data_IF_741233189094
#
_entry.id   IF_741233189094
#
_cell.length_a   1.000
_cell.length_b   1.000
_cell.length_c   1.000
_cell.angle_alpha   90.00
_cell.angle_beta   90.00
_cell.angle_gamma   90.00
#
_symmetry.space_group_name_H-M   'P 1'
#
loop_
_entity.id
_entity.type
_entity.pdbx_description
1 polymer ?
#
# COMPACT_ATOMS: atom_id res chain seq x y z
N UNK A 1 -10.17 0.33 7.24
CA UNK A 1 -10.93 -0.20 5.67
C UNK A 1 -10.04 -0.02 4.79
N UNK A 2 -9.55 -0.62 4.28
CA UNK A 2 -8.69 -0.89 3.37
C UNK A 2 -9.15 -1.48 1.60
N UNK A 3 -8.78 -0.36 0.97
CA UNK A 3 -9.06 0.04 -0.39
C UNK A 3 -8.59 -0.38 -1.68
N UNK A 4 -7.99 -1.00 -2.27
CA UNK A 4 -7.20 -1.79 -3.23
C UNK A 4 -7.51 -0.97 -4.32
N UNK A 5 -6.22 -0.44 -5.39
CA UNK A 5 -6.06 0.27 -6.55
C UNK A 5 -6.69 -0.15 -7.65
N UNK A 6 -6.28 -1.39 -7.61
CA UNK A 6 -6.69 -2.24 -8.67
C UNK A 6 -8.33 -2.26 -8.48
N UNK A 7 -8.91 -2.60 -9.87
CA UNK A 7 -10.46 -2.73 -9.99
C UNK A 7 -10.42 -4.13 -9.52
N UNK A 8 -9.48 -5.25 -10.04
CA UNK A 8 -9.80 -6.64 -9.57
C UNK A 8 -8.65 -6.95 -8.91
N UNK A 9 -8.16 -7.29 -7.87
CA UNK A 9 -6.56 -7.56 -7.95
C UNK A 9 -6.92 -9.12 -7.42
N UNK A 10 -5.75 -9.85 -7.98
CA UNK A 10 -6.22 -11.23 -7.54
C UNK A 10 -5.53 -11.54 -6.19
N UNK A 11 -5.12 -10.43 -5.90
CA UNK A 11 -5.10 -10.83 -4.33
C UNK A 11 -4.10 -9.60 -3.61
N UNK A 12 -4.41 -9.56 -2.36
CA UNK A 12 -3.86 -8.16 -1.76
C UNK A 12 -3.24 -7.95 -0.74
N UNK A 13 -2.02 -7.11 -0.94
CA UNK A 13 -1.30 -7.07 -0.12
C UNK A 13 -1.88 -6.64 2.10
N UNK A 14 -1.93 -7.62 2.58
CA UNK A 14 -2.06 -7.54 4.13
C UNK A 14 -1.63 -6.94 5.06
N UNK A 15 -2.89 -6.41 5.93
CA UNK A 15 -1.69 -5.35 6.73
C UNK A 15 -1.36 -6.11 7.91
N UNK A 16 -0.42 -6.08 8.40
CA UNK A 16 0.54 -6.87 9.41
C UNK A 16 -0.49 -7.27 10.28
N UNK A 17 -0.22 -8.65 10.37
CA UNK A 17 -1.25 -9.24 11.69
C UNK A 17 -2.68 -8.53 11.62
N UNK A 18 -3.01 -8.24 10.27
CA UNK A 18 -4.88 -8.14 10.42
C UNK A 18 -5.54 -9.02 9.48
N UNK A 19 -6.67 -9.42 10.05
CA UNK A 19 -7.37 -10.30 9.10
C UNK A 19 -8.63 -9.65 8.55
N UNK A 20 -9.94 -10.02 7.22
CA UNK A 20 -10.60 -9.23 6.99
C UNK A 20 -11.50 -9.91 7.41
N UNK A 21 -12.75 -9.14 8.04
CA UNK A 21 -13.56 -9.28 8.77
C UNK A 21 -14.61 -9.55 7.27
N UNK A 22 -14.85 -9.33 6.61
CA UNK A 22 -15.97 -9.63 5.28
C UNK A 22 -15.65 -10.99 5.26
N UNK A 23 -16.79 -12.22 4.80
CA UNK A 23 -16.97 -13.35 4.10
C UNK A 23 -16.06 -13.26 2.51
N UNK A 24 -15.78 -14.44 2.41
CA UNK A 24 -15.23 -14.48 1.36
C UNK A 24 -13.95 -13.84 0.81
N UNK A 25 -13.27 -13.24 1.95
CA UNK A 25 -11.95 -12.83 1.87
C UNK A 25 -11.14 -14.09 2.77
N UNK A 26 -9.86 -14.57 2.48
CA UNK A 26 -8.81 -15.17 3.40
C UNK A 26 -7.29 -15.02 3.18
N UNK A 27 -6.69 -15.14 4.53
CA UNK A 27 -5.68 -14.98 4.39
C UNK A 27 -4.51 -16.00 4.07
N UNK A 28 -3.50 -15.81 3.65
CA UNK A 28 -2.60 -17.50 2.83
C UNK A 28 -1.55 -16.97 3.90
N UNK A 29 -0.89 -18.21 3.89
CA UNK A 29 0.52 -17.82 5.19
C UNK A 29 1.48 -17.22 4.73
N UNK A 30 1.70 -16.58 3.71
CA UNK A 30 2.63 -15.23 3.63
C UNK A 30 2.14 -13.78 3.27
N UNK A 31 0.89 -13.86 4.16
CA UNK A 31 0.07 -12.54 4.69
C UNK A 31 -0.68 -11.99 3.26
N UNK A 32 -0.43 -12.47 2.96
CA UNK A 32 -1.50 -12.34 1.24
C UNK A 32 -3.10 -12.23 1.88
N UNK A 33 -3.71 -11.46 1.15
CA UNK A 33 -5.19 -11.45 1.49
C UNK A 33 -5.75 -12.19 -0.54
N UNK A 34 -6.69 -13.43 0.18
CA UNK A 34 -6.96 -13.12 -1.55
C UNK A 34 -8.30 -13.24 -1.28
N UNK A 35 -9.31 -12.72 -2.59
CA UNK A 35 -10.65 -12.88 -2.61
C UNK A 35 -11.36 -14.49 -3.44
N UNK A 36 -12.52 -14.79 -2.80
CA UNK A 36 -13.13 -15.70 -3.35
C UNK A 36 -13.55 -15.19 -4.52
N UNK A 37 -14.50 -16.01 -5.43
CA UNK A 37 -15.27 -15.80 -6.34
C UNK A 37 -16.22 -14.06 -6.48
N UNK A 38 -15.72 -13.31 -5.96
CA UNK A 38 -16.99 -12.24 -5.31
C UNK A 38 -16.41 -11.20 -6.23
N UNK A 39 -17.54 -10.34 -7.29
CA UNK A 39 -16.89 -9.70 -8.45
C UNK A 39 -16.58 -8.29 -8.08
N UNK A 40 -16.85 -7.79 -6.42
CA UNK A 40 -17.09 -6.25 -6.58
C UNK A 40 -15.89 -5.47 -5.76
N UNK A 41 -15.28 -4.82 -6.07
CA UNK A 41 -13.67 -3.93 -5.06
C UNK A 41 -14.62 -2.64 -4.20
N UNK A 42 -15.42 -3.58 -3.24
CA UNK A 42 -15.59 -2.67 -1.91
C UNK A 42 -14.96 -2.81 -1.15
N UNK A 43 -14.49 -1.71 -0.32
CA UNK A 43 -14.04 -1.66 1.28
C UNK A 43 -13.53 -2.71 1.76
N UNK A 44 -12.47 -3.15 2.25
CA UNK A 44 -12.35 -4.77 2.73
C UNK A 44 -12.39 -3.82 4.30
N UNK A 45 -12.83 -4.35 5.06
CA UNK A 45 -12.56 -4.64 6.99
C UNK A 45 -11.16 -5.17 7.73
N UNK A 46 -10.46 -4.32 8.10
CA UNK A 46 -9.38 -5.59 8.41
C UNK A 46 -9.84 -5.57 9.76
N UNK A 47 -9.07 -6.80 10.27
CA UNK A 47 -9.40 -6.40 12.16
C UNK A 47 -8.19 -6.23 12.78
N UNK A 48 -7.40 -6.22 13.22
CA UNK A 48 -5.73 -6.36 13.29
C UNK A 48 -5.79 -7.36 15.15
N UNK A 49 -5.06 -8.22 14.79
CA UNK A 49 -5.03 -9.37 16.30
C UNK A 49 -4.12 -9.00 16.65
N UNK A 50 -3.24 -8.48 16.51
CA UNK A 50 -2.05 -8.00 17.73
C UNK A 50 -0.65 -8.70 16.52
N UNK A 51 -0.13 -8.42 17.93
CA UNK A 51 1.74 -9.60 17.45
C UNK A 51 1.70 -11.01 17.38
N UNK A 52 0.28 -11.83 17.53
CA UNK A 52 0.05 -13.01 17.20
C UNK A 52 0.45 -14.07 15.87
N UNK A 53 1.04 -14.84 15.77
CA UNK A 53 1.75 -15.69 15.00
C UNK A 53 0.16 -16.20 14.28
N UNK A 54 -0.42 -15.63 13.31
CA UNK A 54 -1.24 -16.23 12.50
C UNK A 54 -1.75 -17.39 12.19
N UNK A 55 -0.20 -17.78 12.04
CA UNK A 55 0.04 -19.51 11.13
C UNK A 55 1.23 -20.28 11.85
N UNK A 56 0.98 -21.88 12.12
CA UNK A 56 2.12 -22.37 12.44
C UNK A 56 2.66 -22.47 11.31
N UNK A 57 4.24 -22.19 11.28
CA UNK A 57 5.22 -22.67 10.23
C UNK A 57 5.19 -24.31 9.93
N UNK A 58 5.43 -24.63 9.32
CA UNK A 58 5.73 -26.07 8.87
C UNK A 58 7.28 -26.13 8.72
N UNK A 59 7.72 -27.64 8.72
CA UNK A 59 9.18 -27.51 9.10
C UNK A 59 9.50 -27.83 7.25
N UNK A 60 8.80 -28.06 6.66
CA UNK A 60 9.05 -27.75 5.34
C UNK A 60 8.81 -26.21 4.89
N UNK A 61 8.15 -25.39 5.48
CA UNK A 61 8.36 -23.61 4.41
C UNK A 61 9.49 -23.42 5.35
N UNK A 62 10.23 -23.95 6.29
CA UNK A 62 11.46 -24.05 6.84
C UNK A 62 12.75 -24.27 5.45
N UNK A 63 12.68 -25.28 5.94
CA UNK A 63 13.13 -26.19 4.76
C UNK A 63 13.30 -25.14 3.40
N UNK A 64 12.51 -25.16 2.53
CA UNK A 64 12.12 -24.23 1.77
C UNK A 64 12.81 -22.74 1.49
N UNK A 65 12.89 -22.21 2.45
CA UNK A 65 13.42 -20.69 3.01
C UNK A 65 15.28 -21.29 3.04
N UNK A 66 15.83 -22.20 3.47
CA UNK A 66 17.38 -22.43 3.17
C UNK A 66 17.83 -23.01 2.33
N UNK A 67 16.37 -23.24 1.08
CA UNK A 67 17.44 -23.55 -0.28
C UNK A 67 18.33 -22.39 -1.06
N UNK A 68 19.03 -23.06 -1.81
CA UNK A 68 20.26 -22.21 -2.93
C UNK A 68 21.17 -23.49 -3.61
N UNK A 69 21.10 -22.51 -5.04
CA UNK A 69 22.09 -23.17 -5.88
C UNK A 69 23.40 -23.13 -5.43
N UNK A 70 23.94 -24.54 -4.97
CA UNK A 70 25.66 -24.20 -4.54
C UNK A 70 26.50 -24.07 -5.61
N UNK A 71 26.13 -24.45 -6.77
CA UNK A 71 26.69 -23.86 -7.98
C UNK A 71 26.80 -22.45 -8.32
N UNK A 72 26.05 -21.36 -7.65
CA UNK A 72 26.18 -19.84 -7.73
C UNK A 72 26.38 -19.31 -6.65
N UNK A 73 27.19 -18.16 -7.07
CA UNK A 73 27.71 -16.97 -6.43
C UNK A 73 28.72 -17.27 -5.22
N UNK A 74 29.64 -18.36 -5.71
CA UNK A 74 30.66 -18.97 -4.68
C UNK A 74 31.31 -18.16 -3.85
N UNK A 75 31.40 -16.82 -4.15
CA UNK A 75 32.15 -16.05 -3.46
C UNK A 75 31.26 -15.37 -2.05
N UNK A 76 30.08 -15.18 -2.38
CA UNK A 76 29.21 -14.71 -1.38
C UNK A 76 28.88 -16.30 -0.46
N UNK A 77 28.57 -17.37 -1.14
CA UNK A 77 29.26 -18.06 -0.24
C UNK A 77 30.30 -18.43 0.75
N UNK A 78 31.47 -18.11 0.23
CA UNK A 78 32.75 -18.41 1.04
C UNK A 78 32.49 -16.92 1.97
N UNK A 79 32.35 -15.91 1.61
CA UNK A 79 32.21 -14.47 2.57
C UNK A 79 31.12 -14.56 3.58
N UNK A 80 29.85 -15.64 3.44
CA UNK A 80 29.21 -15.89 4.32
C UNK A 80 29.85 -17.05 5.42
N UNK A 81 30.08 -18.00 5.22
CA UNK A 81 30.85 -19.02 5.60
C UNK A 81 31.85 -18.54 6.90
N UNK A 82 32.86 -17.73 6.02
CA UNK A 82 33.81 -16.65 7.08
C UNK A 82 33.07 -16.09 8.31
N UNK A 83 32.37 -14.90 7.94
CA UNK A 83 31.80 -13.97 9.10
C UNK A 83 30.63 -15.18 9.76
N UNK A 84 29.74 -16.31 9.06
CA UNK A 84 29.39 -16.66 10.43
C UNK A 84 30.55 -17.58 10.74
N UNK A 85 31.62 -18.18 11.02
CA UNK A 85 32.85 -19.02 11.32
C UNK A 85 33.59 -17.59 12.30
N UNK A 86 33.61 -17.07 12.30
CA UNK A 86 34.05 -14.89 13.36
C UNK A 86 32.83 -15.07 14.06
N UNK A 87 31.72 -15.07 13.90
CA UNK A 87 30.52 -14.89 14.99
C UNK A 87 30.64 -16.05 16.12
N UNK A 88 31.32 -16.88 15.80
CA UNK A 88 31.12 -18.49 16.46
C UNK A 88 29.77 -19.15 16.77
N UNK A 89 29.67 -18.91 15.31
CA UNK A 89 28.01 -19.92 14.88
C UNK A 89 26.97 -19.37 15.52
N UNK A 90 26.85 -18.06 15.83
CA UNK A 90 26.07 -17.10 16.62
C UNK A 90 24.96 -16.32 15.76
N UNK A 91 23.92 -16.66 15.75
CA UNK A 91 22.92 -15.99 14.30
C UNK A 91 22.88 -14.54 14.56
N UNK A 92 22.41 -14.37 15.52
CA UNK A 92 22.47 -12.66 15.83
C UNK A 92 23.66 -11.61 16.19
N UNK A 93 25.18 -12.43 15.71
CA UNK A 93 26.00 -12.05 16.23
C UNK A 93 26.78 -11.95 14.52
N UNK A 94 26.03 -12.75 13.81
CA UNK A 94 26.21 -13.35 11.95
C UNK A 94 25.48 -12.31 11.57
N UNK A 95 24.06 -11.87 11.78
CA UNK A 95 23.28 -10.88 11.17
C UNK A 95 23.91 -9.53 11.76
N UNK A 96 24.45 -9.23 12.61
CA UNK A 96 25.48 -7.54 12.98
C UNK A 96 25.94 -7.64 11.68
N UNK A 97 27.22 -8.65 12.06
CA UNK A 97 28.85 -8.31 11.39
C UNK A 97 28.26 -8.39 9.76
N UNK A 98 27.31 -8.94 8.97
CA UNK A 98 26.94 -9.00 8.19
C UNK A 98 26.27 -7.78 7.19
N UNK A 99 25.52 -6.91 8.62
CA UNK A 99 24.99 -5.11 8.16
C UNK A 99 26.03 -4.30 8.31
N UNK A 100 27.33 -4.28 9.23
CA UNK A 100 28.56 -3.76 9.62
C UNK A 100 29.15 -4.22 8.17
N UNK A 101 29.11 -5.00 7.70
CA UNK A 101 29.93 -5.82 6.58
C UNK A 101 29.41 -4.46 5.21
N UNK A 102 28.05 -4.17 5.06
CA UNK A 102 27.78 -3.86 4.17
C UNK A 102 27.92 -2.48 4.15
N UNK A 103 27.41 -1.94 5.53
CA UNK A 103 28.03 -0.48 6.13
C UNK A 103 29.62 -0.12 5.83
N UNK A 104 30.40 -0.57 5.85
CA UNK A 104 31.93 -0.63 5.52
C UNK A 104 32.84 -0.79 4.31
N UNK A 105 31.57 -1.73 3.07
CA UNK A 105 32.69 -1.95 2.01
C UNK A 105 31.98 -0.66 0.57
N UNK A 106 31.34 0.35 1.25
CA UNK A 106 30.94 1.34 0.24
C UNK A 106 30.02 1.34 -0.32
N UNK A 107 28.78 0.49 -0.30
CA UNK A 107 27.78 0.20 -0.63
C UNK A 107 26.55 1.48 -1.20
N UNK A 108 26.19 1.65 -1.94
CA UNK A 108 25.47 2.79 -2.29
C UNK A 108 23.71 2.66 -2.59
N UNK A 109 23.06 3.45 -2.69
CA UNK A 109 21.64 3.46 -2.93
C UNK A 109 21.56 4.08 -4.50
N UNK A 110 20.75 3.12 -5.05
CA UNK A 110 20.10 3.71 -6.39
C UNK A 110 19.03 2.97 -6.94
N UNK A 111 18.19 3.51 -7.71
CA UNK A 111 17.77 3.26 -8.66
C UNK A 111 17.70 2.99 -9.92
N UNK A 112 18.44 3.11 -10.02
CA UNK A 112 19.50 2.79 -12.17
C UNK A 112 20.46 1.84 -11.40
N UNK A 113 20.83 1.16 -10.84
CA UNK A 113 22.53 0.59 -10.68
C UNK A 113 22.69 -0.51 -11.48
N UNK A 114 22.12 -0.24 -12.54
CA UNK A 114 22.26 -0.93 -14.11
C UNK A 114 22.30 -2.68 -14.24
N UNK A 115 22.81 -3.57 -14.89
CA UNK A 115 21.99 -5.07 -14.98
C UNK A 115 23.46 -5.62 -14.27
N UNK A 116 22.84 -6.79 -13.13
CA UNK A 116 23.60 -7.92 -12.86
C UNK A 116 24.04 -8.69 -13.89
N UNK A 117 25.06 -9.49 -13.67
CA UNK A 117 25.09 -10.51 -14.63
C UNK A 117 24.74 -12.34 -14.13
N UNK A 118 25.37 -13.34 -14.41
CA UNK A 118 24.90 -14.35 -14.40
C UNK A 118 24.40 -14.94 -12.65
N UNK A 119 25.69 -14.16 -11.79
CA UNK A 119 25.97 -14.37 -10.27
C UNK A 119 25.24 -13.55 -10.11
N UNK A 120 24.30 -12.85 -9.93
CA UNK A 120 23.28 -12.19 -9.46
C UNK A 120 23.81 -11.70 -7.91
N UNK A 121 24.40 -12.10 -6.64
CA UNK A 121 24.78 -11.82 -5.51
C UNK A 121 26.22 -11.76 -5.43
N UNK A 122 26.60 -12.79 -6.09
CA UNK A 122 28.52 -11.92 -6.52
C UNK A 122 28.62 -10.89 -6.93
N UNK A 123 27.91 -10.84 -8.32
CA UNK A 123 27.79 -9.14 -8.56
C UNK A 123 27.82 -8.46 -8.05
N UNK A 124 26.72 -8.18 -7.13
CA UNK A 124 26.27 -7.14 -6.68
C UNK A 124 27.24 -6.63 -5.49
N UNK A 125 27.44 -7.98 -4.73
CA UNK A 125 28.01 -7.64 -3.39
C UNK A 125 29.75 -7.14 -3.60
N UNK A 126 30.37 -7.72 -4.71
CA UNK A 126 31.81 -7.57 -4.98
C UNK A 126 32.12 -6.62 -6.11
N UNK A 127 31.08 -6.60 -6.61
CA UNK A 127 31.38 -5.72 -7.97
C UNK A 127 30.56 -3.72 -7.99
N UNK A 128 29.12 -4.65 -8.28
CA UNK A 128 28.30 -3.12 -8.26
C UNK A 128 28.45 -2.08 -7.08
N UNK A 129 27.94 -2.72 -5.98
CA UNK A 129 27.72 -2.27 -5.02
C UNK A 129 27.03 -1.32 -4.72
N UNK A 130 25.72 -0.92 -5.83
CA UNK A 130 25.04 -0.69 -6.06
C UNK A 130 23.49 -0.62 -6.37
N UNK A 131 22.58 -0.43 -5.47
CA UNK A 131 21.25 -1.10 -5.56
C UNK A 131 20.21 -0.48 -4.81
N UNK A 132 19.03 -0.87 -5.13
CA UNK A 132 17.89 -0.26 -4.34
C UNK A 132 17.57 -1.88 -3.49
N UNK A 133 15.92 -1.61 -2.57
CA UNK A 133 15.92 -2.27 -1.39
C UNK A 133 15.88 -4.28 -1.97
N UNK A 134 15.23 -4.04 -3.13
CA UNK A 134 15.39 -5.95 -3.88
C UNK A 134 16.96 -6.30 -3.41
N UNK A 135 18.09 -5.35 -4.00
CA UNK A 135 19.32 -6.34 -4.31
C UNK A 135 19.34 -6.26 -2.54
N UNK A 136 19.85 -5.38 -1.89
CA UNK A 136 20.20 -5.06 -0.43
C UNK A 136 19.24 -6.59 0.03
N UNK A 137 18.19 -7.04 0.23
CA UNK A 137 17.13 -7.91 0.95
C UNK A 137 17.32 -9.41 0.25
N UNK A 138 17.56 -9.14 -1.15
CA UNK A 138 17.69 -10.50 -1.83
C UNK A 138 19.40 -11.28 -1.41
N UNK A 139 20.57 -10.13 -1.38
CA UNK A 139 21.71 -10.38 -1.01
C UNK A 139 22.00 -11.05 0.36
N UNK A 140 21.23 -10.44 1.32
CA UNK A 140 20.96 -11.00 2.58
C UNK A 140 20.43 -12.14 2.92
N UNK A 141 19.22 -12.32 2.40
CA UNK A 141 18.22 -13.28 2.93
C UNK A 141 19.32 -14.57 1.87
N UNK A 142 20.52 -14.52 0.73
CA UNK A 142 21.10 -15.43 0.84
C UNK A 142 22.31 -15.42 1.05
N UNK A 143 23.10 -14.85 1.85
CA UNK A 143 23.93 -14.69 3.08
C UNK A 143 23.46 -15.47 4.22
N UNK A 144 22.31 -15.42 4.59
CA UNK A 144 21.81 -16.41 5.16
C UNK A 144 21.52 -17.59 5.27
N UNK A 145 21.02 -17.86 4.07
CA UNK A 145 20.66 -19.21 3.26
C UNK A 145 22.43 -19.57 3.45
N UNK A 146 23.07 -19.38 3.09
CA UNK A 146 24.30 -19.77 2.56
C UNK A 146 24.94 -20.74 3.80
N UNK A 147 24.64 -20.31 5.07
CA UNK A 147 24.98 -21.13 6.23
C UNK A 147 23.80 -21.53 7.07
N UNK A 148 23.02 -22.13 6.22
CA UNK A 148 21.66 -22.82 6.84
C UNK A 148 20.33 -22.24 7.64
N UNK A 149 20.50 -20.72 7.82
CA UNK A 149 19.91 -20.15 8.49
C UNK A 149 18.62 -19.51 7.72
N UNK A 150 17.32 -19.86 8.08
CA UNK A 150 15.94 -19.84 7.25
C UNK A 150 15.80 -18.48 6.78
N UNK A 151 15.62 -17.82 5.76
CA UNK A 151 15.31 -16.00 5.75
C UNK A 151 14.77 -16.29 4.11
N UNK A 152 13.85 -15.29 3.77
CA UNK A 152 12.73 -14.80 3.03
C UNK A 152 12.73 -13.78 2.72
N UNK A 153 13.00 -13.11 1.60
CA UNK A 153 12.62 -11.48 0.77
C UNK A 153 11.06 -11.57 1.76
N UNK A 154 10.45 -10.54 1.99
CA UNK A 154 9.28 -9.81 1.66
C UNK A 154 9.20 -8.33 0.84
N UNK A 155 8.17 -8.39 0.06
CA UNK A 155 7.85 -7.36 -0.27
C UNK A 155 6.24 -6.96 0.45
N UNK A 156 6.55 -5.56 0.08
CA UNK A 156 5.61 -4.59 0.41
C UNK A 156 5.27 -3.54 0.17
N UNK A 157 5.13 -2.19 1.29
CA UNK A 157 4.73 -1.22 1.20
C UNK A 157 5.62 -0.47 2.83
N UNK A 158 6.20 0.47 2.61
CA UNK A 158 6.85 0.85 3.79
C UNK A 158 6.73 2.84 3.63
N UNK A 159 6.03 3.21 4.60
CA UNK A 159 5.29 4.48 4.77
C UNK A 159 3.68 5.27 4.28
N UNK A 160 3.87 6.42 3.72
CA UNK A 160 2.18 6.33 2.91
C UNK A 160 2.40 7.91 3.48
N UNK A 161 1.35 8.50 2.68
CA UNK A 161 0.63 10.02 3.09
C UNK A 161 -0.54 10.06 4.02
N UNK A 162 -0.89 10.74 4.84
CA UNK A 162 -1.73 11.53 5.55
C UNK A 162 -2.79 11.76 4.32
N UNK A 163 -4.09 11.46 4.46
CA UNK A 163 -4.92 12.38 3.19
C UNK A 163 -5.65 13.36 4.31
N UNK A 164 -6.19 14.64 3.33
CA UNK A 164 -7.05 15.65 3.93
C UNK A 164 -7.43 15.74 5.55
N UNK A 165 -7.72 14.08 5.67
CA UNK A 165 -8.87 13.66 6.56
C UNK A 165 -8.23 13.67 7.86
N UNK A 166 -7.04 13.79 7.92
CA UNK A 166 -6.13 13.51 9.11
C UNK A 166 -6.01 11.75 9.67
N UNK A 167 -7.14 10.98 9.11
CA UNK A 167 -7.30 9.61 9.60
C UNK A 167 -7.50 8.77 8.50
N UNK A 168 -7.44 8.96 7.11
CA UNK A 168 -6.82 8.33 5.76
C UNK A 168 -5.21 8.37 5.72
N UNK A 169 -4.72 6.83 5.20
CA UNK A 169 -4.01 7.45 5.00
C UNK A 169 -3.71 6.66 3.25
N UNK A 170 -3.10 7.29 2.44
CA UNK A 170 -2.71 6.72 0.82
C UNK A 170 -1.48 6.35 0.98
N UNK A 171 -1.17 5.12 0.59
CA UNK A 171 0.30 4.62 0.10
C UNK A 171 -0.20 3.98 -1.09
N UNK A 172 1.65 4.68 -1.89
CA UNK A 172 1.36 4.52 -3.35
C UNK A 172 2.83 3.19 -3.82
N UNK A 173 2.35 2.98 -5.02
CA UNK A 173 3.36 2.56 -5.72
C UNK A 173 5.05 2.64 -5.18
N UNK A 174 5.41 4.29 -5.08
CA UNK A 174 6.64 4.66 -4.36
C UNK A 174 6.62 3.98 -3.34
N UNK A 175 5.73 4.25 -2.79
CA UNK A 175 6.45 3.30 -0.93
C UNK A 175 6.33 2.18 -1.30
N UNK A 176 6.76 1.21 -1.91
CA UNK A 176 7.10 -0.33 -2.70
C UNK A 176 8.04 -0.42 -1.60
N UNK A 177 8.34 -1.39 -1.32
CA UNK A 177 9.55 -1.38 -0.46
C UNK A 177 10.02 -3.50 -0.21
N UNK A 178 11.11 -3.56 -0.15
CA UNK A 178 11.51 -4.90 0.36
C UNK A 178 12.48 -5.27 1.12
N UNK A 179 11.72 -6.06 1.85
CA UNK A 179 12.97 -6.08 3.52
C UNK A 179 13.30 -7.77 3.10
N UNK A 180 13.98 -8.01 4.41
CA UNK A 180 14.53 -9.46 4.55
C UNK A 180 13.61 -9.65 5.95
N UNK A 181 12.92 -11.25 5.95
CA UNK A 181 12.65 -11.80 7.36
C UNK A 181 13.82 -13.10 7.83
N UNK A 182 14.26 -12.86 8.32
CA UNK A 182 15.10 -14.55 9.22
C UNK A 182 14.28 -14.92 10.29
N UNK A 183 14.14 -16.91 10.27
CA UNK A 183 14.11 -17.47 11.48
C UNK A 183 15.02 -17.43 12.43
N UNK A 184 14.38 -17.12 13.88
CA UNK A 184 15.30 -16.97 14.78
C UNK A 184 14.08 -17.20 15.79
N UNK A 185 14.52 -17.83 16.93
CA UNK A 185 13.98 -17.79 18.08
C UNK A 185 12.53 -18.98 17.97
N UNK A 186 12.16 -19.19 16.79
CA UNK A 186 11.00 -19.82 16.67
C UNK A 186 9.90 -18.74 16.07
N UNK A 187 10.51 -17.39 15.51
CA UNK A 187 9.29 -16.69 15.07
C UNK A 187 10.59 -15.80 14.10
N UNK A 188 9.21 -15.43 12.89
CA UNK A 188 10.01 -14.63 11.75
C UNK A 188 10.33 -13.11 12.48
N UNK A 189 11.67 -12.68 12.02
CA UNK A 189 12.26 -11.57 12.52
C UNK A 189 12.49 -10.55 11.42
N UNK A 190 12.00 -9.46 11.27
CA UNK A 190 12.25 -8.33 10.33
C UNK A 190 13.64 -7.78 10.50
N UNK A 191 14.45 -7.94 9.39
CA UNK A 191 15.99 -7.41 9.27
C UNK A 191 15.53 -6.22 7.92
N UNK A 192 16.07 -4.99 7.89
CA UNK A 192 16.34 -4.21 6.70
C UNK A 192 17.24 -3.82 6.62
N UNK A 193 17.56 -4.28 5.86
CA UNK A 193 19.40 -4.23 5.16
C UNK A 193 19.52 -2.70 4.72
N UNK A 194 18.37 -2.46 3.90
CA UNK A 194 18.39 -1.13 3.38
C UNK A 194 18.74 -0.14 4.47
N UNK A 195 18.42 -0.23 5.78
CA UNK A 195 18.50 0.93 6.75
C UNK A 195 19.61 1.17 6.93
N UNK A 196 20.67 0.24 6.77
CA UNK A 196 22.20 0.18 7.25
C UNK A 196 22.53 1.37 6.28
N UNK A 197 22.41 1.26 5.12
CA UNK A 197 22.99 2.22 3.65
C UNK A 197 22.43 3.38 3.03
N UNK A 198 20.70 3.49 3.55
CA UNK A 198 20.07 4.77 3.41
C UNK A 198 18.98 5.03 4.17
N UNK A 199 19.20 5.01 5.56
CA UNK A 199 18.49 5.04 6.42
C UNK A 199 16.89 6.27 6.65
N UNK A 200 17.80 6.97 5.59
CA UNK A 200 16.47 8.37 5.30
C UNK A 200 16.16 7.60 3.79
N UNK A 201 15.74 6.78 3.43
CA UNK A 201 14.91 5.90 2.55
C UNK A 201 13.75 5.34 3.53
N UNK A 202 13.93 5.10 4.55
CA UNK A 202 13.08 4.12 5.38
C UNK A 202 12.70 4.96 6.40
N UNK A 203 12.98 6.45 6.81
CA UNK A 203 12.31 7.51 7.36
C UNK A 203 11.57 8.13 6.75
N UNK A 204 11.83 8.30 5.19
CA UNK A 204 11.25 9.82 5.05
C UNK A 204 10.57 8.98 3.75
N UNK A 205 10.52 7.85 3.16
CA UNK A 205 10.50 6.75 1.88
C UNK A 205 11.23 7.85 0.36
N UNK A 206 11.10 6.97 -0.40
CA UNK A 206 11.32 7.34 -1.72
C UNK A 206 11.44 8.97 -2.09
N UNK A 207 10.28 9.45 -1.63
CA UNK A 207 10.13 11.10 -1.94
C UNK A 207 11.26 12.01 -1.60
N UNK A 208 11.58 12.29 -0.24
CA UNK A 208 12.78 12.99 -0.05
C UNK A 208 13.97 12.95 -0.95
N UNK A 209 14.63 11.96 -1.55
CA UNK A 209 15.61 12.09 -2.55
C UNK A 209 15.43 12.50 -3.75
N UNK A 210 14.00 12.14 -4.48
CA UNK A 210 13.77 12.62 -5.52
C UNK A 210 13.87 14.36 -5.21
N UNK A 211 13.56 14.51 -4.20
CA UNK A 211 12.83 16.00 -3.92
C UNK A 211 14.67 16.93 -3.53
N UNK A 212 15.51 16.13 -3.13
CA UNK A 212 16.40 16.82 -2.82
C UNK A 212 16.94 17.28 -4.00
N UNK A 213 17.13 16.42 -5.35
CA UNK A 213 17.90 16.57 -6.38
C UNK A 213 17.86 17.89 -7.01
N UNK A 214 16.92 18.65 -7.03
CA UNK A 214 16.05 19.66 -7.36
C UNK A 214 15.71 20.67 -6.63
N UNK A 215 16.00 22.24 -6.18
CA UNK A 215 15.20 22.97 -5.29
C UNK A 215 14.13 23.30 -6.28
N UNK A 216 14.41 23.79 -7.32
CA UNK A 216 13.51 24.11 -8.39
C UNK A 216 12.22 23.56 -8.93
N UNK A 217 13.13 21.91 -8.85
CA UNK A 217 11.64 20.83 -9.15
C UNK A 217 10.66 20.93 -7.79
N UNK A 218 11.18 21.14 -6.42
CA UNK A 218 10.56 20.54 -5.35
C UNK A 218 9.38 21.49 -5.38
N UNK A 219 9.22 22.81 -5.11
CA UNK A 219 8.18 23.48 -5.25
C UNK A 219 6.90 23.09 -6.35
N UNK A 220 7.19 22.95 -7.17
CA UNK A 220 6.08 22.28 -8.67
C UNK A 220 5.71 20.66 -8.02
N UNK A 221 6.83 20.22 -7.48
CA UNK A 221 6.19 18.47 -7.52
C UNK A 221 5.45 18.35 -6.26
N UNK A 222 5.91 19.75 -5.07
CA UNK A 222 5.50 19.31 -3.78
C UNK A 222 3.79 19.73 -4.10
N UNK A 223 3.37 20.68 -4.74
CA UNK A 223 1.69 21.11 -5.51
C UNK A 223 1.36 19.98 -6.18
N UNK A 224 1.95 19.66 -7.33
CA UNK A 224 1.19 18.46 -8.18
C UNK A 224 0.86 16.93 -7.35
N UNK A 225 1.87 17.16 -6.14
CA UNK A 225 1.94 16.09 -5.50
C UNK A 225 0.66 16.02 -4.41
N UNK A 226 0.68 17.10 -3.60
CA UNK A 226 -0.70 17.07 -3.17
C UNK A 226 -2.02 17.42 -3.77
N UNK A 227 -2.05 18.17 -5.25
CA UNK A 227 -3.37 17.97 -5.63
C UNK A 227 -3.52 16.47 -6.16
N UNK A 228 -2.63 15.70 -6.61
CA UNK A 228 -2.80 14.08 -6.53
C UNK A 228 -3.41 13.25 -5.25
N UNK A 229 -2.42 13.75 -3.95
CA UNK A 229 -3.20 12.95 -2.98
C UNK A 229 -4.87 13.79 -2.84
N UNK A 230 -5.28 14.90 -3.22
CA UNK A 230 -6.27 15.12 -3.10
C UNK A 230 -7.46 14.58 -4.29
N UNK A 231 -6.81 14.39 -5.42
CA UNK A 231 -7.78 13.61 -6.33
C UNK A 231 -7.61 12.40 -5.75
N UNK A 232 -6.52 11.33 -5.77
CA UNK A 232 -7.16 10.38 -5.49
C UNK A 232 -8.12 9.46 -3.80
N UNK A 233 -7.63 10.85 -2.96
CA UNK A 233 -8.73 10.95 -1.75
C UNK A 233 -10.49 11.35 -2.35
N UNK A 234 -10.37 12.03 -2.81
CA UNK A 234 -11.88 12.02 -3.45
C UNK A 234 -12.22 11.16 -4.46
N UNK A 235 -11.15 10.49 -5.06
CA UNK A 235 -11.55 9.04 -6.00
C UNK A 235 -12.08 8.15 -5.09
N UNK A 236 -11.74 8.00 -3.77
CA UNK A 236 -11.50 6.91 -2.80
C UNK A 236 -12.88 7.13 -1.91
N UNK A 237 -13.42 7.86 -1.89
CA UNK A 237 -14.22 8.97 -1.19
C UNK A 237 -15.72 8.15 -2.20
N UNK A 238 -15.28 9.09 -3.33
CA UNK A 238 -16.09 8.31 -4.34
C UNK A 238 -16.60 7.20 -4.54
N UNK A 239 -15.59 6.14 -4.57
CA UNK A 239 -15.56 4.54 -4.75
C UNK A 239 -16.17 3.83 -3.51
N UNK A 240 -15.57 4.54 -2.32
CA UNK A 240 -16.46 3.72 -0.78
C UNK A 240 -17.55 4.07 -0.42
N UNK A 241 -17.83 5.07 -0.73
CA UNK A 241 -19.27 5.93 -0.79
C UNK A 241 -20.47 5.83 -1.75
N UNK A 242 -19.75 6.24 -3.02
CA UNK A 242 -20.67 5.83 -4.08
C UNK A 242 -20.61 4.60 -4.81
N UNK A 243 -19.68 4.65 -5.51
CA UNK A 243 -18.94 3.01 -6.00
C UNK A 243 -19.39 1.50 -5.65
N UNK A 244 -19.32 1.36 -3.99
CA UNK A 244 -19.00 0.73 -2.54
C UNK A 244 -20.50 0.28 -2.22
N UNK A 245 -21.41 1.62 -2.67
CA UNK A 245 -22.58 1.40 -2.02
C UNK A 245 -23.15 0.23 -2.38
N UNK A 246 -23.19 -0.59 -1.25
CA UNK A 246 -23.76 -2.01 -1.33
C UNK A 246 -25.15 -1.97 -1.10
N UNK A 247 -26.14 -2.29 -1.96
CA UNK A 247 -27.54 -2.19 -2.31
C UNK A 247 -28.21 -2.24 -0.36
N UNK A 248 -27.74 -3.59 0.24
CA UNK A 248 -27.97 -3.19 1.48
C UNK A 248 -27.69 -2.31 2.59
N UNK A 249 -26.90 -1.58 2.37
CA UNK A 249 -26.83 -0.21 3.02
C UNK A 249 -27.28 1.02 2.57
N UNK A 250 -27.14 1.09 0.97
CA UNK A 250 -28.48 1.69 0.38
C UNK A 250 -30.01 1.71 1.08
N UNK A 251 -30.49 0.46 0.92
CA UNK A 251 -32.09 0.11 1.50
C UNK A 251 -32.16 0.07 3.48
N UNK A 252 -31.02 -0.09 3.86
CA UNK A 252 -31.14 0.80 5.71
C UNK A 252 -30.75 2.18 5.57
N UNK A 253 -30.35 2.46 4.66
CA UNK A 253 -30.29 4.03 4.85
C UNK A 253 -31.97 4.95 4.66
N UNK A 254 -32.54 4.35 3.27
CA UNK A 254 -34.13 4.48 3.14
C UNK A 254 -34.67 4.23 3.49
N UNK A 255 -34.73 2.95 4.73
CA UNK A 255 -35.57 2.63 5.92
C UNK A 255 -35.53 3.52 6.83
N UNK A 256 -34.54 4.01 7.06
CA UNK A 256 -34.50 5.27 8.10
C UNK A 256 -35.80 6.12 7.82
N UNK A 257 -35.70 6.48 6.45
CA UNK A 257 -36.82 7.51 5.85
C UNK A 257 -38.42 7.46 5.62
N UNK A 258 -38.43 5.73 5.93
CA UNK A 258 -39.29 5.44 5.58
C UNK A 258 -39.68 5.04 4.22
N UNK A 259 -38.64 4.99 3.32
CA UNK A 259 -38.62 4.46 1.85
C UNK A 259 -37.94 3.63 1.36
N UNK A 260 -38.44 2.73 2.65
CA UNK A 260 -38.32 0.79 2.05
C UNK A 260 -39.04 0.19 1.04
N UNK A 261 -39.68 0.56 0.14
CA UNK A 261 -40.84 0.40 -0.59
C UNK A 261 -40.76 0.93 -1.87
N UNK A 262 -40.31 0.39 -3.34
CA UNK A 262 -39.69 1.09 -4.64
C UNK A 262 -41.16 2.36 -4.81
N UNK A 263 -42.22 1.71 -4.66
CA UNK A 263 -43.24 2.84 -4.75
C UNK A 263 -43.07 3.89 -3.89
N UNK A 264 -42.98 4.09 -2.84
CA UNK A 264 -42.35 5.06 -2.00
C UNK A 264 -41.17 5.93 -2.32
N UNK A 265 -40.45 5.28 -2.45
CA UNK A 265 -39.14 6.21 -3.13
C UNK A 265 -40.03 6.34 -4.87
N UNK A 266 -40.61 6.05 -5.57
CA UNK A 266 -41.46 6.61 -6.68
C UNK A 266 -41.81 7.75 -6.58
N UNK A 267 -42.68 7.49 -5.19
CA UNK A 267 -43.56 9.21 -4.75
C UNK A 267 -42.64 10.23 -4.88
N UNK A 268 -41.84 9.57 -3.68
CA UNK A 268 -40.55 10.81 -3.34
C UNK A 268 -40.08 11.64 -4.47
N UNK A 269 -39.37 10.92 -5.42
CA UNK A 269 -38.45 11.06 -6.34
C UNK A 269 -39.64 12.26 -7.03
N UNK A 270 -41.16 11.46 -7.94
CA UNK A 270 -41.58 12.78 -8.39
C UNK A 270 -41.75 13.83 -7.23
N UNK A 271 -41.94 13.79 -6.24
CA UNK A 271 -42.32 14.87 -5.38
C UNK A 271 -41.58 16.12 -5.39
N UNK A 272 -40.47 15.74 -5.05
CA UNK A 272 -38.81 15.92 -5.49
C UNK A 272 -39.03 16.93 -6.60
N UNK A 273 -39.51 16.06 -7.58
CA UNK A 273 -39.16 17.09 -9.42
C UNK A 273 -40.08 17.84 -9.37
N UNK A 274 -41.01 17.82 -9.08
CA UNK A 274 -42.29 18.22 -8.81
C UNK A 274 -42.10 19.69 -7.91
N UNK A 275 -41.36 19.84 -7.03
CA UNK A 275 -41.25 20.33 -6.12
C UNK A 275 -40.32 21.37 -6.87
N UNK A 276 -39.30 20.95 -7.21
CA UNK A 276 -38.01 21.59 -8.57
C UNK A 276 -38.72 22.11 -9.13
N UNK A 277 -39.36 22.03 -10.41
CA UNK A 277 -40.65 22.51 -11.28
C UNK A 277 -41.02 23.78 -10.50
N UNK A 278 -41.59 23.27 -9.56
CA UNK A 278 -42.21 24.79 -8.92
C UNK A 278 -41.45 25.78 -8.47
N UNK A 279 -40.29 25.58 -7.95
CA UNK A 279 -39.27 26.39 -7.33
C UNK A 279 -38.54 27.48 -8.95
N UNK A 280 -37.81 26.15 -9.54
CA UNK A 280 -37.74 26.82 -10.95
C UNK A 280 -38.62 27.77 -11.72
N UNK A 281 -39.87 27.12 -11.93
CA UNK A 281 -40.92 28.31 -12.42
C UNK A 281 -41.33 29.68 -11.79
N UNK A 282 -40.87 29.30 -10.36
CA UNK A 282 -41.78 30.41 -9.30
C UNK A 282 -40.29 31.62 -9.20
N UNK A 283 -39.20 31.02 -9.71
CA UNK A 283 -37.82 31.78 -9.81
C UNK A 283 -37.98 32.96 -11.28
N UNK A 284 -38.03 31.62 -12.11
CA UNK A 284 -38.37 32.58 -14.13
C UNK A 284 -39.67 33.64 -13.78
N UNK A 285 -40.86 33.06 -13.03
CA UNK A 285 -42.21 34.14 -12.60
C UNK A 285 -41.46 35.21 -11.72
N UNK A 286 -40.85 35.13 -10.90
CA UNK A 286 -40.66 36.65 -9.72
C UNK A 286 -39.34 37.38 -11.31
N UNK A 287 -38.41 36.65 -12.06
CA UNK A 287 -37.54 37.39 -12.66
C UNK A 287 -38.42 37.89 -13.65
N UNK A 288 -39.28 37.27 -14.37
CA UNK A 288 -40.34 38.39 -15.68
C UNK A 288 -40.88 39.01 -15.58
N UNK A 289 -41.43 39.11 -13.64
CA UNK A 289 -42.19 40.56 -13.00
C UNK A 289 -41.40 41.59 -12.72
N UNK A 290 -40.03 41.48 -12.29
CA UNK A 290 -39.23 42.02 -11.76
C UNK A 290 -38.70 42.91 -13.15
N UNK A 291 -38.87 42.18 -14.57
CA UNK A 291 -38.30 43.04 -15.65
C UNK A 291 -39.53 43.62 -16.53
N UNK A 292 -40.57 43.42 -15.90
CA UNK A 292 -41.83 43.92 -16.53
C UNK A 292 -41.80 45.86 -16.12
N UNK A 293 -41.85 46.31 -17.17
CA UNK A 293 -42.14 47.83 -16.20
C UNK A 293 -43.12 47.82 -15.38
N UNK A 294 -43.64 49.46 -15.18
CA UNK A 294 -45.05 49.64 -14.09
C UNK A 294 -46.03 49.98 -15.06
N UNK A 295 -45.82 50.16 -15.98
CA UNK A 295 -47.11 50.52 -17.15
C UNK A 295 -47.62 49.03 -17.07
N UNK A 296 -46.93 48.55 -17.81
CA UNK A 296 -47.48 46.35 -17.99
C UNK A 296 -47.71 45.91 -16.83
N UNK A 297 -47.58 45.99 -15.54
CA UNK A 297 -48.32 45.42 -14.14
C UNK A 297 -49.32 45.93 -14.18
N UNK A 298 -50.12 46.76 -14.42
CA UNK A 298 -51.25 47.73 -14.13
C UNK A 298 -52.68 47.12 -15.08
N UNK A 299 -51.69 46.21 -16.18
CA UNK A 299 -52.42 46.09 -17.42
C UNK A 299 -53.39 44.65 -17.11
N UNK A 300 -52.54 43.52 -16.27
CA UNK A 300 -53.23 42.47 -15.54
C UNK A 300 -53.98 42.04 -14.49
N UNK A 301 -54.25 43.44 -13.58
CA UNK A 301 -55.35 43.52 -12.86
C UNK A 301 -56.77 43.73 -13.00
N UNK A 302 -57.07 43.79 -14.57
CA UNK A 302 -58.66 43.85 -14.56
C UNK A 302 -59.26 42.47 -14.92
#
# INVERSE_FOLDING_TARGET
QYLAAEKQPKWIMGLETSVPSQPGYYVQHDGAIRKGLQRHTAPIDLVWLGKQNIHPISAHVLKANQNYLSSKDLQAQRLAQELFNQSGARPEVYIAQVLNWYKSQGFGYSLNPGRLQNDHIDDFLFRQRQGFCEHYASSFVMLMRYVGIPARVVVGYQGGQAAPDGKTWEVRQLDAHAWSEVWLEGKWQRIDPTAVIAPERIEQGIQSRVLQQSAFKQQQWAWRNRMQVWSDFVAYQWQSKVVGYDQSRQLNWLSQFGLSTPLRLALFMISAIALLMILVLGYRYVQIYRQQSPYERNLYRF
#
